data_IF_719704486608
#
_entry.id   IF_719704486608
#
_cell.length_a   1.000
_cell.length_b   1.000
_cell.length_c   1.000
_cell.angle_alpha   90.00
_cell.angle_beta   90.00
_cell.angle_gamma   90.00
#
_symmetry.space_group_name_H-M   'P 1'
#
loop_
_entity.id
_entity.type
_entity.pdbx_description
1 polymer ?
#
# COMPACT_ATOMS: atom_id res chain seq x y z
N UNK A 1 -5.59 -1.09 -14.76
CA UNK A 1 -5.58 -2.46 -14.56
C UNK A 1 -4.85 -2.90 -13.06
N UNK A 2 -5.96 -2.86 -11.67
CA UNK A 2 -6.59 -3.86 -10.84
C UNK A 2 -7.65 -3.07 -9.87
N UNK A 3 -8.89 -3.09 -10.03
CA UNK A 3 -10.03 -3.00 -9.59
C UNK A 3 -10.60 -4.54 -8.54
N UNK A 4 -9.88 -5.52 -9.04
CA UNK A 4 -10.62 -6.90 -7.78
C UNK A 4 -10.54 -6.08 -6.82
N UNK A 5 -11.51 -6.54 -5.63
CA UNK A 5 -12.05 -6.12 -4.37
C UNK A 5 -11.97 -4.61 -3.99
N UNK A 6 -12.19 -3.47 -4.88
CA UNK A 6 -12.77 -2.06 -4.88
C UNK A 6 -14.17 -1.60 -5.05
N UNK A 7 -14.68 -1.53 -4.07
CA UNK A 7 -16.34 -0.86 -4.14
C UNK A 7 -16.46 -0.28 -5.44
N UNK A 8 -17.70 -0.06 -6.20
CA UNK A 8 -17.61 0.23 -7.07
C UNK A 8 -16.53 0.41 -8.37
N UNK A 9 -15.85 -0.68 -8.69
CA UNK A 9 -15.11 -1.03 -9.68
C UNK A 9 -15.38 -2.81 -10.07
N UNK A 10 -14.83 -3.00 -11.26
CA UNK A 10 -15.20 -4.27 -12.24
C UNK A 10 -14.16 -5.13 -11.42
N UNK A 11 -14.93 -6.22 -10.45
CA UNK A 11 -14.32 -7.39 -10.09
C UNK A 11 -14.34 -6.71 -8.48
N UNK A 12 -15.37 -5.49 -8.07
CA UNK A 12 -15.43 -5.37 -6.88
C UNK A 12 -16.10 -6.50 -5.86
N UNK A 13 -17.28 -7.88 -6.57
CA UNK A 13 -17.45 -9.12 -6.20
C UNK A 13 -16.65 -10.43 -5.98
N UNK A 14 -15.61 -9.90 -6.76
CA UNK A 14 -14.56 -11.35 -6.86
C UNK A 14 -13.61 -11.36 -5.32
N UNK A 15 -13.85 -12.40 -4.64
CA UNK A 15 -13.26 -12.62 -3.81
C UNK A 15 -12.22 -13.74 -3.60
N UNK A 16 -12.31 -14.43 -4.49
CA UNK A 16 -11.06 -15.76 -5.19
C UNK A 16 -10.79 -15.22 -6.14
N UNK A 17 -9.52 -15.30 -6.07
CA UNK A 17 -8.32 -14.87 -7.53
C UNK A 17 -7.72 -16.31 -7.32
N UNK A 18 -7.51 -17.45 -8.80
CA UNK A 18 -6.56 -18.00 -9.28
C UNK A 18 -5.91 -17.88 -10.24
N UNK A 19 -4.33 -18.43 -9.93
CA UNK A 19 -3.33 -17.07 -10.70
C UNK A 19 -1.81 -18.85 -10.75
N UNK A 20 -1.87 -18.46 -12.27
CA UNK A 20 0.24 -19.19 -12.47
C UNK A 20 0.84 -18.33 -12.51
N UNK A 21 1.90 -17.66 -11.66
CA UNK A 21 2.28 -17.09 -11.38
C UNK A 21 2.23 -15.55 -11.15
N UNK A 22 1.63 -15.32 -9.92
CA UNK A 22 1.29 -13.95 -9.47
C UNK A 22 1.61 -12.87 -9.80
N UNK A 23 3.46 -13.05 -9.95
CA UNK A 23 4.12 -12.05 -9.83
C UNK A 23 3.97 -11.08 -10.97
N UNK A 24 3.58 -11.59 -12.39
CA UNK A 24 3.47 -10.62 -13.42
C UNK A 24 2.42 -9.73 -13.49
N UNK A 25 1.39 -10.40 -13.25
CA UNK A 25 -0.35 -9.53 -13.02
C UNK A 25 -0.47 -8.29 -12.34
N UNK A 26 0.33 -8.33 -11.27
CA UNK A 26 0.76 -6.91 -11.12
C UNK A 26 -0.39 -6.75 -9.95
N UNK A 27 -1.35 -7.85 -9.31
CA UNK A 27 -2.10 -7.32 -8.44
C UNK A 27 -2.26 -6.91 -7.09
N UNK A 28 -2.82 -5.36 -6.64
CA UNK A 28 -2.30 -5.41 -5.41
C UNK A 28 -3.43 -4.55 -5.07
N UNK A 29 -4.05 -5.73 -3.73
CA UNK A 29 -4.85 -6.22 -2.64
C UNK A 29 -4.48 -6.01 -1.56
N UNK A 30 -4.71 -5.27 -0.83
CA UNK A 30 -4.49 -5.25 1.25
C UNK A 30 -5.15 -6.22 1.92
N UNK A 31 -6.26 -6.88 1.38
CA UNK A 31 -7.16 -7.74 1.91
C UNK A 31 -7.62 -8.77 1.57
N UNK A 32 -6.07 -9.10 1.81
CA UNK A 32 -5.65 -10.67 1.31
C UNK A 32 -5.53 -11.66 2.60
N UNK A 33 -6.95 -12.73 2.93
CA UNK A 33 -6.60 -13.36 4.33
C UNK A 33 -6.36 -14.80 4.06
N UNK A 34 -6.25 -15.12 3.35
CA UNK A 34 -5.97 -16.92 2.53
C UNK A 34 -4.86 -16.75 1.45
N UNK A 35 -4.25 -17.70 1.83
CA UNK A 35 -3.34 -18.49 0.24
C UNK A 35 -3.21 -19.49 0.30
N UNK A 36 -3.13 -20.10 -0.60
CA UNK A 36 -3.61 -21.55 -1.10
C UNK A 36 -2.75 -22.17 -2.32
N UNK A 37 -1.92 -22.61 -2.10
CA UNK A 37 -0.68 -23.73 -2.51
C UNK A 37 -1.72 -24.81 -3.29
N UNK A 38 -1.80 -24.89 -4.52
CA UNK A 38 -2.42 -26.33 -4.86
C UNK A 38 -1.28 -26.92 -5.80
N UNK A 39 -0.22 -26.29 -5.60
CA UNK A 39 1.09 -26.92 -6.92
C UNK A 39 2.23 -26.42 -5.54
N UNK A 40 3.30 -27.87 -5.89
CA UNK A 40 4.41 -27.46 -5.55
C UNK A 40 5.23 -26.53 -5.91
N UNK A 41 5.87 -25.47 -5.54
CA UNK A 41 6.06 -24.43 -6.09
C UNK A 41 7.81 -24.59 -6.15
N UNK A 42 8.18 -24.45 -7.23
CA UNK A 42 9.75 -24.37 -7.91
C UNK A 42 10.85 -23.97 -7.23
N UNK A 43 10.95 -22.55 -6.43
CA UNK A 43 11.67 -22.31 -5.41
C UNK A 43 11.05 -21.23 -4.30
N UNK A 44 12.00 -21.37 -3.15
CA UNK A 44 11.60 -20.86 -1.77
C UNK A 44 11.21 -19.16 -2.12
N UNK A 45 11.70 -18.44 -2.95
CA UNK A 45 11.94 -17.41 -3.16
C UNK A 45 10.14 -16.89 -3.71
N UNK A 46 9.67 -17.89 -4.52
CA UNK A 46 8.55 -17.65 -5.31
C UNK A 46 7.48 -18.00 -3.89
N UNK A 47 7.73 -18.76 -2.97
CA UNK A 47 7.19 -19.15 -1.62
C UNK A 47 6.75 -18.03 -1.37
N UNK A 48 7.77 -16.94 -0.76
CA UNK A 48 8.19 -15.81 -0.05
C UNK A 48 6.94 -14.65 -0.42
N UNK A 49 7.98 -14.60 -2.02
CA UNK A 49 6.92 -13.59 -2.76
C UNK A 49 5.76 -13.68 -2.91
N UNK A 50 4.83 -14.51 -3.22
CA UNK A 50 3.51 -14.42 -3.02
C UNK A 50 3.31 -14.49 -0.98
N UNK A 51 3.42 -15.33 -0.39
CA UNK A 51 3.45 -14.79 1.12
C UNK A 51 3.48 -13.03 1.27
N UNK A 52 4.30 -12.65 0.70
CA UNK A 52 4.47 -11.38 1.40
C UNK A 52 3.07 -10.19 0.24
N UNK A 53 2.55 -10.88 -0.16
CA UNK A 53 1.25 -10.32 -0.80
C UNK A 53 -0.13 -10.35 0.20
N UNK A 54 0.27 -11.32 1.09
CA UNK A 54 -0.85 -11.37 2.27
C UNK A 54 -0.49 -10.44 3.17
N UNK A 55 0.83 -10.24 3.68
CA UNK A 55 1.20 -9.05 4.79
C UNK A 55 0.85 -7.95 4.64
N UNK A 56 0.07 -7.22 3.69
CA UNK A 56 -0.08 -6.14 3.78
C UNK A 56 -1.45 -5.50 4.66
N UNK A 57 -1.44 -4.56 5.26
CA UNK A 57 -2.36 -4.46 6.47
C UNK A 57 -3.60 -3.92 5.46
N UNK A 58 -4.60 -4.22 5.94
CA UNK A 58 -5.92 -3.86 5.65
C UNK A 58 -6.57 -2.59 6.03
N UNK A 59 -6.15 -2.20 7.22
CA UNK A 59 -6.34 -0.94 8.14
C UNK A 59 -5.26 -0.14 8.85
N UNK A 60 -5.26 1.02 8.70
CA UNK A 60 -3.79 1.87 9.13
C UNK A 60 -4.69 3.01 10.59
N UNK A 61 -6.10 2.04 10.99
CA UNK A 61 -6.67 2.77 11.89
C UNK A 61 -5.70 2.54 13.23
N UNK A 62 -6.09 3.04 14.57
CA UNK A 62 -5.31 2.54 15.38
C UNK A 62 -6.22 2.20 16.41
N UNK A 63 -6.53 1.43 17.18
CA UNK A 63 -7.14 0.88 18.40
C UNK A 63 -7.02 1.94 20.07
N UNK A 64 -8.08 1.98 20.83
CA UNK A 64 -8.06 2.37 21.96
C UNK A 64 -6.96 2.75 22.37
N UNK A 65 -5.62 1.76 22.39
CA UNK A 65 -4.72 1.92 23.09
C UNK A 65 -3.85 2.72 21.77
N UNK A 66 -4.39 3.58 21.34
CA UNK A 66 -3.28 4.45 19.70
C UNK A 66 -2.28 3.25 19.35
N UNK A 67 -2.26 1.78 19.42
CA UNK A 67 -1.72 0.36 18.39
C UNK A 67 -2.10 0.16 17.45
N UNK A 68 -1.51 -0.41 16.62
CA UNK A 68 -2.07 -1.15 15.00
C UNK A 68 -2.57 -2.28 15.87
N UNK A 69 -3.90 -3.23 15.28
CA UNK A 69 -4.17 -4.40 15.61
C UNK A 69 -3.11 -5.63 15.01
N UNK A 70 -3.12 -6.04 15.11
CA UNK A 70 -2.36 -7.65 14.63
C UNK A 70 -3.50 -7.99 13.85
N UNK A 71 -2.99 -8.21 12.40
CA UNK A 71 -3.47 -8.75 11.62
C UNK A 71 -3.20 -9.77 11.18
N UNK A 72 -3.85 -10.94 10.76
CA UNK A 72 -3.29 -12.50 10.36
C UNK A 72 -3.52 -12.95 8.79
N UNK A 73 -2.89 -13.45 8.33
CA UNK A 73 -3.29 -14.49 6.91
C UNK A 73 -2.41 -16.05 6.90
N UNK A 74 -3.94 -16.41 6.45
CA UNK A 74 -3.57 -17.86 6.36
C UNK A 74 -2.68 -18.62 5.27
N UNK A 75 -1.75 -19.27 5.36
CA UNK A 75 -1.31 -20.11 4.43
C UNK A 75 -1.44 -21.28 4.79
N UNK A 76 -1.74 -21.94 3.33
CA UNK A 76 -2.07 -23.24 3.42
C UNK A 76 -1.14 -23.95 1.62
N UNK A 77 -0.34 -25.32 2.08
CA UNK A 77 -0.32 -26.07 1.14
C UNK A 77 0.75 -25.06 0.38
N UNK A 78 1.65 -24.18 0.82
CA UNK A 78 2.91 -23.40 0.81
C UNK A 78 3.95 -24.36 1.44
N UNK A 79 5.40 -25.01 1.22
CA UNK A 79 6.04 -25.05 2.29
C UNK A 79 6.70 -23.68 2.78
N UNK A 80 6.42 -23.29 3.63
CA UNK A 80 7.26 -21.84 4.16
C UNK A 80 7.61 -22.30 5.95
N UNK A 81 8.54 -21.92 6.13
CA UNK A 81 9.20 -22.33 6.96
C UNK A 81 9.91 -21.15 8.05
N UNK A 82 8.43 -20.54 8.24
CA UNK A 82 8.53 -19.38 9.30
C UNK A 82 8.70 -19.64 10.71
N UNK A 83 9.81 -19.32 11.55
CA UNK A 83 9.91 -20.06 12.85
C UNK A 83 8.92 -19.96 13.82
N UNK A 84 7.96 -19.28 13.26
CA UNK A 84 6.90 -18.95 14.62
C UNK A 84 5.42 -19.74 14.49
N UNK A 85 5.23 -20.36 15.79
CA UNK A 85 4.13 -21.21 16.13
C UNK A 85 2.65 -20.59 15.71
N UNK A 86 1.99 -21.71 14.81
CA UNK A 86 0.73 -20.87 14.65
C UNK A 86 -0.08 -20.28 15.54
N UNK A 87 -0.45 -19.40 15.54
CA UNK A 87 -2.04 -18.50 16.61
C UNK A 87 -2.68 -18.62 16.12
N UNK A 88 -3.96 -19.17 16.30
CA UNK A 88 -5.33 -19.40 15.98
C UNK A 88 -5.70 -17.97 17.00
N UNK A 89 -6.23 -17.11 15.92
CA UNK A 89 -6.89 -15.58 16.34
C UNK A 89 -8.51 -15.92 15.75
N UNK A 90 -9.18 -16.02 16.58
CA UNK A 90 -11.07 -15.87 17.07
C UNK A 90 -10.92 -14.71 16.07
N UNK A 91 -12.15 -15.44 15.20
CA UNK A 91 -12.78 -14.50 14.41
C UNK A 91 -13.16 -13.18 15.05
N UNK A 92 -12.52 -12.23 14.84
CA UNK A 92 -13.20 -10.61 15.01
C UNK A 92 -14.52 -10.10 14.37
N UNK A 93 -15.32 -9.41 15.03
CA UNK A 93 -16.39 -9.00 14.54
C UNK A 93 -16.10 -8.06 13.35
N UNK A 94 -16.81 -7.73 12.13
CA UNK A 94 -16.95 -7.10 11.68
C UNK A 94 -17.13 -5.84 12.20
N UNK A 95 -15.90 -4.93 12.09
CA UNK A 95 -15.81 -3.63 12.24
C UNK A 95 -17.18 -2.76 12.01
N UNK A 96 -18.11 -1.87 13.11
CA UNK A 96 -19.04 -1.42 12.83
C UNK A 96 -18.30 0.00 12.07
N UNK A 97 -19.07 -0.24 10.71
CA UNK A 97 -18.92 0.83 9.52
C UNK A 97 -19.63 1.98 10.17
N UNK A 98 -19.19 3.07 10.25
CA UNK A 98 -19.95 4.52 10.36
C UNK A 98 -20.21 4.63 8.74
N UNK A 99 -21.91 4.69 8.59
CA UNK A 99 -22.32 4.81 7.04
C UNK A 99 -22.27 6.59 7.21
N UNK A 100 -21.07 7.54 6.76
CA UNK A 100 -21.26 9.00 6.72
C UNK A 100 -21.91 8.80 5.23
N UNK A 101 -23.27 9.79 5.42
CA UNK A 101 -24.19 10.50 4.46
C UNK A 101 -24.95 11.69 4.38
N UNK A 102 -24.62 12.74 3.43
CA UNK A 102 -25.48 13.49 3.68
C UNK A 102 -26.54 13.36 3.97
N UNK A 103 -26.77 14.31 5.30
CA UNK A 103 -28.10 14.53 5.80
C UNK A 103 -29.27 15.22 5.25
N UNK A 104 -29.49 14.92 4.53
CA UNK A 104 -30.25 16.17 3.74
C UNK A 104 -31.89 16.10 3.63
N UNK A 105 -32.83 16.43 3.79
CA UNK A 105 -32.29 18.38 3.60
C UNK A 105 -31.91 19.10 4.86
N UNK A 106 -32.12 18.01 6.14
CA UNK A 106 -32.08 18.58 7.56
C UNK A 106 -30.75 19.45 8.28
N UNK A 107 -29.79 19.20 7.52
CA UNK A 107 -28.20 19.67 7.86
C UNK A 107 -27.57 20.45 6.56
N UNK A 108 -28.18 20.67 5.39
CA UNK A 108 -27.75 21.46 4.10
C UNK A 108 -27.38 23.11 4.86
N UNK A 109 -27.85 23.15 6.04
CA UNK A 109 -27.05 24.63 6.28
C UNK A 109 -25.52 24.55 7.10
N UNK A 110 -24.87 23.15 7.41
CA UNK A 110 -24.07 22.78 7.93
C UNK A 110 -23.00 22.57 6.44
N UNK A 111 -23.63 23.13 5.51
CA UNK A 111 -22.52 23.13 4.26
C UNK A 111 -21.71 23.74 4.02
N UNK A 112 -20.43 23.18 3.49
CA UNK A 112 -19.14 23.47 3.55
C UNK A 112 -19.25 23.83 1.74
N UNK A 113 -18.56 24.89 0.97
CA UNK A 113 -18.60 24.98 -0.40
C UNK A 113 -17.08 24.86 -0.72
N UNK A 114 -16.35 23.99 -1.01
CA UNK A 114 -14.88 24.36 -1.50
C UNK A 114 -15.10 25.09 -3.20
N UNK A 115 -13.94 25.97 -3.37
CA UNK A 115 -13.68 26.50 -4.46
C UNK A 115 -12.91 25.27 -4.78
N UNK A 116 -13.67 24.93 -6.64
CA UNK A 116 -12.78 24.29 -7.76
C UNK A 116 -11.53 24.99 -7.59
N UNK A 117 -10.75 24.22 -7.80
CA UNK A 117 -9.49 24.84 -7.91
C UNK A 117 -8.65 23.81 -9.43
N UNK A 118 -8.93 24.73 -10.27
CA UNK A 118 -8.44 24.20 -11.81
C UNK A 118 -6.99 23.82 -11.75
N UNK A 119 -6.60 24.76 -10.74
CA UNK A 119 -4.71 24.12 -10.97
C UNK A 119 -3.93 25.16 -9.75
N UNK A 120 -2.77 24.67 -9.69
CA UNK A 120 -1.76 25.84 -8.99
C UNK A 120 -0.16 25.80 -9.27
N UNK A 121 0.49 26.69 -10.01
CA UNK A 121 1.46 26.85 -10.18
C UNK A 121 2.50 27.56 -9.27
N UNK A 122 3.44 26.63 -8.79
CA UNK A 122 4.63 27.36 -8.31
C UNK A 122 5.62 28.17 -9.09
N UNK A 123 5.55 29.53 -9.16
CA UNK A 123 5.82 29.90 -9.41
C UNK A 123 7.78 30.29 -8.94
N UNK A 124 8.46 29.69 -9.16
CA UNK A 124 9.49 29.59 -8.81
C UNK A 124 10.28 30.97 -9.20
N UNK A 125 10.78 32.62 -8.40
CA UNK A 125 11.47 32.86 -9.52
C UNK A 125 12.53 32.48 -10.30
N UNK A 126 12.63 33.25 -11.71
CA UNK A 126 14.22 32.58 -12.29
C UNK A 126 15.55 33.21 -11.49
N UNK A 127 15.86 32.40 -10.70
CA UNK A 127 17.15 32.95 -9.62
C UNK A 127 18.22 32.53 -10.77
N UNK A 128 18.67 33.59 -11.27
CA UNK A 128 20.03 33.89 -12.23
C UNK A 128 21.04 33.49 -11.31
N UNK A 129 21.58 32.10 -10.81
CA UNK A 129 22.77 32.28 -10.07
C UNK A 129 24.12 32.96 -10.78
N UNK A 130 24.41 33.79 -10.05
CA UNK A 130 25.88 34.32 -10.31
C UNK A 130 26.67 34.14 -9.37
N UNK A 131 28.03 33.00 -10.63
CA UNK A 131 28.95 33.10 -9.43
C UNK A 131 30.43 33.22 -9.56
N UNK A 132 30.75 33.96 -8.77
CA UNK A 132 31.89 34.61 -8.73
C UNK A 132 33.23 33.47 -8.21
N UNK A 133 33.92 33.09 -9.19
CA UNK A 133 34.95 32.08 -9.64
C UNK A 133 36.23 33.19 -8.79
N UNK A 134 36.50 32.53 -7.74
CA UNK A 134 37.99 33.25 -7.06
C UNK A 134 39.12 32.20 -7.20
N UNK A 135 40.36 32.28 -6.66
CA UNK A 135 41.81 31.65 -6.44
C UNK A 135 41.28 30.26 -6.12
N UNK A 136 40.42 30.05 -4.96
CA UNK A 136 39.87 29.07 -4.23
C UNK A 136 39.06 28.31 -5.22
N UNK A 137 38.40 28.83 -6.48
CA UNK A 137 37.57 27.96 -7.21
C UNK A 137 38.07 26.82 -7.72
N UNK A 138 39.75 27.15 -8.18
CA UNK A 138 40.31 26.90 -9.60
C UNK A 138 41.39 25.00 -8.63
N UNK A 139 41.20 24.04 -9.41
CA UNK A 139 42.06 22.75 -8.77
C UNK A 139 42.52 22.38 -9.92
N UNK A 140 44.09 22.42 -9.74
CA UNK A 140 44.97 21.82 -10.98
C UNK A 140 45.25 20.62 -10.76
N UNK A 141 44.86 19.73 -11.90
CA UNK A 141 44.79 18.50 -11.94
C UNK A 141 46.59 18.38 -11.95
N UNK A 142 47.04 17.74 -11.06
CA UNK A 142 48.39 16.90 -11.17
C UNK A 142 48.26 15.36 -11.31
N UNK A 143 49.25 14.57 -11.72
CA UNK A 143 49.61 13.08 -11.58
C UNK A 143 49.32 12.75 -10.25
N UNK A 144 50.02 13.75 -8.80
CA UNK A 144 50.14 13.14 -7.82
C UNK A 144 48.90 13.12 -7.11
N UNK A 145 47.22 13.52 -7.77
CA UNK A 145 45.84 13.61 -7.30
C UNK A 145 45.56 12.34 -7.23
N UNK A 146 45.92 11.45 -6.18
CA UNK A 146 45.55 10.31 -6.22
C UNK A 146 44.48 10.33 -4.61
#
# INVERSE_FOLDING_TARGET
MNTVGKEGRLGESIRCVVSVSMLTEGWDANTVTHVLGVRAFGTQLLCEQVIGRALRRQSYDLNEDGLFNVEYADVLGIPFDFTAKPVVAPPQPPRETIQVKAVRPDRDHLKIRFPRVAGYRVDLPEERLTAEFNEDSTMELTPDLA
#
